data_IF_595331874860
#
_entry.id   IF_595331874860
#
_cell.length_a   1.000
_cell.length_b   1.000
_cell.length_c   1.000
_cell.angle_alpha   90.00
_cell.angle_beta   90.00
_cell.angle_gamma   90.00
#
_symmetry.space_group_name_H-M   'P 1'
#
loop_
_entity.id
_entity.type
_entity.pdbx_description
1 polymer ?
#
# COMPACT_ATOMS: atom_id res chain seq x y z
N UNK A 1 -34.95 -6.75 23.17
CA UNK A 1 -33.14 -7.10 22.93
C UNK A 1 -33.13 -7.47 21.75
N UNK A 2 -31.44 -7.11 21.26
CA UNK A 2 -31.40 -6.77 20.22
C UNK A 2 -30.59 -8.30 20.10
N UNK A 3 -30.51 -9.07 19.10
CA UNK A 3 -29.29 -10.54 19.23
C UNK A 3 -28.05 -10.64 18.48
N UNK A 4 -27.32 -10.99 19.67
CA UNK A 4 -26.19 -11.09 19.78
C UNK A 4 -25.82 -11.20 17.84
N UNK A 5 -24.40 -10.58 17.29
CA UNK A 5 -24.39 -11.31 16.26
C UNK A 5 -23.30 -12.10 15.63
N UNK A 6 -24.00 -13.29 16.48
CA UNK A 6 -23.06 -14.45 16.27
C UNK A 6 -23.21 -15.39 15.27
N UNK A 7 -22.11 -15.73 14.39
CA UNK A 7 -22.44 -16.48 13.09
C UNK A 7 -22.94 -17.86 12.92
N UNK A 8 -23.86 -17.58 11.65
CA UNK A 8 -24.10 -19.15 12.05
C UNK A 8 -24.44 -20.08 10.57
N UNK A 9 -22.99 -19.93 9.41
CA UNK A 9 -23.10 -20.19 8.40
C UNK A 9 -22.23 -21.55 8.76
N UNK A 10 -22.77 -22.64 9.71
CA UNK A 10 -21.96 -23.87 9.62
C UNK A 10 -21.59 -24.43 8.28
N UNK A 11 -20.56 -25.40 8.31
CA UNK A 11 -20.11 -26.07 7.41
C UNK A 11 -19.09 -27.01 7.59
N UNK A 12 -18.62 -27.99 6.96
CA UNK A 12 -17.88 -29.20 7.15
C UNK A 12 -16.52 -28.66 5.88
N UNK A 13 -15.01 -28.30 6.58
CA UNK A 13 -14.64 -28.10 5.73
C UNK A 13 -13.40 -29.04 5.24
N UNK A 14 -12.83 -29.45 4.25
CA UNK A 14 -12.49 -30.36 3.32
C UNK A 14 -10.90 -30.64 3.67
N UNK A 15 -10.49 -29.13 4.06
CA UNK A 15 -9.18 -28.95 3.62
C UNK A 15 -8.72 -29.02 5.28
N UNK A 16 -9.48 -28.81 6.56
CA UNK A 16 -8.81 -29.17 7.62
C UNK A 16 -9.86 -30.54 8.47
N UNK A 17 -10.21 -30.92 7.73
CA UNK A 17 -11.09 -32.35 7.98
C UNK A 17 -11.76 -32.29 9.41
N UNK A 18 -12.64 -31.01 9.18
CA UNK A 18 -13.08 -30.58 10.63
C UNK A 18 -14.47 -29.68 10.38
N UNK A 19 -15.55 -29.13 11.69
CA UNK A 19 -16.35 -28.27 11.40
C UNK A 19 -16.17 -27.24 11.22
N UNK A 20 -16.73 -26.29 10.51
CA UNK A 20 -16.03 -24.82 10.28
C UNK A 20 -17.21 -23.52 10.78
N UNK A 21 -16.78 -22.89 10.66
CA UNK A 21 -18.23 -21.34 11.03
C UNK A 21 -17.25 -20.40 9.83
N UNK A 22 -18.00 -20.05 8.76
CA UNK A 22 -17.95 -18.55 8.16
C UNK A 22 -18.40 -17.33 8.63
N UNK A 23 -17.39 -16.14 8.61
CA UNK A 23 -17.88 -15.22 9.54
C UNK A 23 -17.73 -14.18 8.48
N UNK A 24 -19.45 -13.56 8.45
CA UNK A 24 -19.44 -12.27 8.11
C UNK A 24 -19.07 -11.00 8.44
N UNK A 25 -18.67 -9.82 7.72
CA UNK A 25 -19.14 -9.00 8.34
C UNK A 25 -19.71 -8.54 9.24
N UNK A 26 -18.95 -8.15 11.07
CA UNK A 26 -20.02 -7.65 11.65
C UNK A 26 -20.56 -8.84 12.75
N UNK A 27 -20.00 -9.85 11.89
CA UNK A 27 -20.22 -11.39 13.12
C UNK A 27 -19.03 -11.54 13.80
N UNK A 28 -19.24 -12.31 15.21
CA UNK A 28 -18.53 -12.86 15.81
C UNK A 28 -18.57 -14.68 16.24
N UNK A 29 -17.77 -14.88 16.52
CA UNK A 29 -17.67 -16.54 16.88
C UNK A 29 -16.73 -17.37 17.85
N UNK A 30 -17.38 -17.60 19.28
CA UNK A 30 -16.76 -18.14 19.89
C UNK A 30 -16.97 -19.78 20.42
N UNK A 31 -15.65 -20.84 20.64
CA UNK A 31 -16.14 -22.12 20.72
C UNK A 31 -14.95 -22.24 21.55
N UNK A 32 -14.68 -24.18 22.46
CA UNK A 32 -13.93 -24.65 22.75
C UNK A 32 -13.94 -25.96 21.97
N UNK A 33 -14.63 -26.03 20.51
CA UNK A 33 -14.45 -27.28 19.79
C UNK A 33 -13.60 -27.23 18.89
N UNK A 34 -13.08 -28.54 18.30
CA UNK A 34 -11.78 -28.70 17.10
C UNK A 34 -12.63 -28.12 16.24
N UNK A 35 -12.78 -27.12 15.41
CA UNK A 35 -13.36 -26.44 14.51
C UNK A 35 -12.45 -25.33 13.99
N UNK A 36 -12.97 -25.10 12.19
CA UNK A 36 -12.03 -24.08 11.75
C UNK A 36 -12.83 -23.18 11.75
N UNK A 37 -12.95 -21.48 12.60
CA UNK A 37 -13.44 -20.16 12.12
C UNK A 37 -12.70 -19.38 10.81
N UNK A 38 -13.40 -19.40 9.86
CA UNK A 38 -12.63 -18.65 8.30
C UNK A 38 -13.70 -18.04 8.24
N UNK A 39 -12.78 -16.41 7.69
CA UNK A 39 -13.60 -15.34 6.58
C UNK A 39 -12.34 -14.59 5.75
N UNK A 40 -12.91 -13.90 4.79
CA UNK A 40 -12.32 -13.24 3.88
C UNK A 40 -12.07 -11.24 4.12
N UNK A 41 -11.00 -10.98 4.04
CA UNK A 41 -10.86 -9.72 4.65
C UNK A 41 -10.49 -8.67 3.42
N UNK A 42 -11.06 -7.75 3.01
CA UNK A 42 -10.66 -6.26 2.50
C UNK A 42 -10.13 -5.38 3.50
N UNK A 43 -10.32 -4.26 3.87
CA UNK A 43 -10.87 -3.74 4.70
C UNK A 43 -10.96 -3.68 5.89
N UNK A 44 -11.46 -4.53 6.79
CA UNK A 44 -12.05 -5.03 7.14
C UNK A 44 -10.82 -5.73 8.48
N UNK A 45 -11.08 -5.64 9.34
CA UNK A 45 -10.50 -6.80 10.54
C UNK A 45 -10.83 -7.79 11.02
N UNK A 46 -10.20 -8.91 11.23
CA UNK A 46 -10.44 -9.58 12.49
C UNK A 46 -9.93 -9.84 13.67
N UNK A 47 -9.67 -9.76 14.32
CA UNK A 47 -9.26 -10.43 15.56
C UNK A 47 -9.62 -11.64 16.27
N UNK A 48 -8.36 -12.41 16.49
CA UNK A 48 -8.34 -13.85 16.65
C UNK A 48 -8.20 -14.18 18.48
N UNK A 49 -8.59 -14.47 18.90
CA UNK A 49 -8.50 -14.34 20.29
C UNK A 49 -8.94 -16.06 20.89
N UNK A 50 -7.89 -16.59 21.99
CA UNK A 50 -7.65 -17.22 22.55
C UNK A 50 -6.96 -17.62 23.86
N UNK A 51 -7.91 -18.43 25.19
CA UNK A 51 -6.96 -18.76 26.30
C UNK A 51 -6.23 -20.62 26.00
N UNK A 52 -5.11 -19.70 25.81
CA UNK A 52 -4.38 -21.09 25.39
C UNK A 52 -4.23 -22.75 26.50
N UNK A 53 -5.21 -22.46 27.95
CA UNK A 53 -4.81 -23.00 29.24
C UNK A 53 -5.82 -23.31 28.88
N UNK A 54 -7.50 -23.17 28.83
CA UNK A 54 -8.86 -22.78 28.73
C UNK A 54 -9.01 -24.03 26.96
N UNK A 55 -8.21 -23.68 26.37
CA UNK A 55 -8.71 -24.76 24.97
C UNK A 55 -9.43 -24.14 24.22
N UNK A 56 -9.81 -22.97 24.63
CA UNK A 56 -11.32 -21.81 24.26
C UNK A 56 -10.70 -20.27 23.12
N UNK A 57 -11.04 -20.73 22.11
CA UNK A 57 -11.03 -19.04 21.43
C UNK A 57 -12.21 -18.84 20.96
N UNK A 58 -12.01 -17.64 19.88
CA UNK A 58 -12.89 -17.05 19.11
C UNK A 58 -12.40 -15.97 18.00
N UNK A 59 -13.83 -15.74 16.89
CA UNK A 59 -13.00 -14.74 16.27
C UNK A 59 -13.99 -13.87 16.03
N UNK A 60 -13.99 -12.39 15.53
CA UNK A 60 -14.93 -11.43 15.24
C UNK A 60 -14.15 -10.98 13.72
N UNK A 61 -15.14 -10.45 13.07
CA UNK A 61 -14.84 -9.68 11.72
C UNK A 61 -15.73 -8.38 11.94
N UNK A 62 -15.27 -7.21 12.43
CA UNK A 62 -15.44 -5.83 12.21
C UNK A 62 -15.00 -5.01 11.14
N UNK A 63 -15.44 -3.86 11.07
CA UNK A 63 -15.21 -3.15 9.77
C UNK A 63 -16.11 -1.75 10.39
N UNK A 64 -14.80 -0.71 11.19
CA UNK A 64 -15.68 0.42 11.21
C UNK A 64 -16.77 1.65 10.62
N UNK A 65 -17.28 2.02 10.85
CA UNK A 65 -18.40 2.69 9.62
C UNK A 65 -17.44 3.93 9.22
N UNK A 66 -17.81 4.74 7.99
CA UNK A 66 -16.65 5.83 7.50
C UNK A 66 -17.26 6.78 7.95
N UNK A 67 -16.31 7.59 8.26
CA UNK A 67 -16.54 8.80 9.29
C UNK A 67 -17.11 9.74 8.57
N UNK A 68 -17.18 10.01 7.52
CA UNK A 68 -18.40 10.93 6.65
C UNK A 68 -17.06 12.60 6.49
N UNK A 69 -17.91 13.48 6.93
CA UNK A 69 -17.23 14.63 6.56
C UNK A 69 -17.13 15.50 8.20
N UNK A 70 -17.93 15.11 8.83
CA UNK A 70 -17.59 15.15 10.49
C UNK A 70 -16.66 14.60 11.24
N UNK A 71 -15.95 14.69 11.41
CA UNK A 71 -14.79 13.95 12.06
C UNK A 71 -14.64 13.50 13.47
N UNK A 72 -15.58 14.98 14.29
CA UNK A 72 -15.57 14.49 15.60
C UNK A 72 -16.66 13.76 16.06
N UNK A 73 -17.67 13.31 15.45
CA UNK A 73 -18.41 12.77 15.61
C UNK A 73 -18.72 11.30 15.68
N UNK A 74 -18.30 11.03 14.07
CA UNK A 74 -18.02 10.00 13.46
C UNK A 74 -16.98 9.27 13.85
N UNK A 75 -16.16 9.59 14.40
CA UNK A 75 -15.01 9.21 14.72
C UNK A 75 -15.09 8.10 16.38
N UNK A 76 -16.40 8.99 17.10
CA UNK A 76 -16.68 8.66 18.29
C UNK A 76 -17.76 7.24 18.12
N UNK A 77 -18.71 7.21 16.94
CA UNK A 77 -19.45 6.07 16.77
C UNK A 77 -18.55 5.12 16.03
N UNK A 78 -17.51 5.51 14.98
CA UNK A 78 -16.40 4.15 14.82
C UNK A 78 -15.77 3.75 16.29
N UNK A 79 -15.07 4.33 17.09
CA UNK A 79 -14.94 3.71 18.10
C UNK A 79 -15.64 2.65 19.28
N UNK A 80 -16.73 3.72 19.36
CA UNK A 80 -18.05 2.50 19.80
C UNK A 80 -18.39 1.28 19.28
N UNK A 81 -18.23 0.97 17.69
CA UNK A 81 -18.45 -0.37 16.98
C UNK A 81 -17.70 -1.00 17.24
N UNK A 82 -16.09 -0.59 16.87
CA UNK A 82 -14.94 -1.54 17.02
C UNK A 82 -14.89 -1.85 18.66
N UNK A 83 -14.69 -0.62 19.50
CA UNK A 83 -15.10 -1.37 20.84
C UNK A 83 -16.14 -2.52 21.42
N UNK A 84 -17.08 -2.49 20.90
CA UNK A 84 -18.58 -3.31 20.85
C UNK A 84 -17.89 -4.84 19.93
N UNK A 85 -17.65 -4.57 19.32
CA UNK A 85 -17.27 -5.86 18.64
C UNK A 85 -16.08 -6.71 19.06
N UNK A 86 -15.34 -5.81 20.00
CA UNK A 86 -14.21 -6.59 20.83
C UNK A 86 -14.55 -7.02 22.38
N UNK A 87 -15.30 -6.23 22.84
CA UNK A 87 -15.92 -6.40 24.54
C UNK A 87 -16.40 -7.50 24.41
N UNK A 88 -17.49 -7.98 23.36
CA UNK A 88 -18.54 -9.16 23.56
C UNK A 88 -17.75 -10.46 22.55
N UNK A 89 -16.58 -10.20 21.85
CA UNK A 89 -15.61 -11.45 22.01
C UNK A 89 -15.07 -12.01 23.23
N UNK A 90 -14.40 -10.89 23.74
CA UNK A 90 -13.81 -10.84 24.89
C UNK A 90 -14.63 -11.93 26.29
N UNK A 91 -16.10 -10.81 26.49
CA UNK A 91 -16.83 -11.43 27.07
C UNK A 91 -17.71 -12.52 27.11
N UNK A 92 -17.77 -13.13 25.33
CA UNK A 92 -18.63 -14.33 25.45
C UNK A 92 -17.22 -15.81 26.02
N UNK A 93 -15.80 -15.55 25.33
CA UNK A 93 -14.73 -15.79 25.87
C UNK A 93 -14.41 -16.46 27.08
N UNK A 94 -14.64 -14.99 28.27
CA UNK A 94 -14.73 -15.40 29.88
C UNK A 94 -16.15 -15.95 30.13
N UNK A 95 -17.08 -15.53 29.72
CA UNK A 95 -18.22 -17.00 29.94
C UNK A 95 -18.37 -18.26 29.43
N UNK A 96 -17.30 -18.38 28.44
CA UNK A 96 -16.97 -20.03 28.00
C UNK A 96 -16.22 -20.48 29.33
N UNK A 97 -15.09 -19.62 30.36
CA UNK A 97 -14.62 -20.33 31.15
C UNK A 97 -12.79 -19.62 30.92
N UNK A 98 -12.62 -18.86 29.85
CA UNK A 98 -11.59 -18.28 29.35
C UNK A 98 -11.22 -16.76 30.48
N UNK A 99 -9.92 -16.99 30.91
CA UNK A 99 -9.44 -15.64 32.13
C UNK A 99 -8.92 -14.63 30.63
N UNK A 100 -9.50 -13.38 31.29
CA UNK A 100 -8.77 -11.87 30.53
C UNK A 100 -6.88 -11.85 30.43
N UNK A 101 -6.44 -12.18 31.94
CA UNK A 101 -5.22 -12.25 31.67
C UNK A 101 -4.26 -13.56 30.92
N UNK A 102 -4.93 -14.50 30.28
CA UNK A 102 -4.86 -15.17 29.88
C UNK A 102 -4.25 -15.25 28.17
N UNK A 103 -6.11 -14.50 27.90
CA UNK A 103 -6.08 -14.41 26.49
C UNK A 103 -4.48 -13.92 25.64
N UNK A 104 -4.66 -14.33 24.30
CA UNK A 104 -3.53 -14.01 23.60
C UNK A 104 -4.46 -13.94 22.16
N UNK A 105 -4.13 -12.74 21.75
CA UNK A 105 -4.61 -11.84 20.20
C UNK A 105 -3.45 -12.77 19.03
N UNK A 106 -4.31 -12.71 17.96
CA UNK A 106 -3.59 -12.94 16.18
C UNK A 106 -4.64 -11.89 15.30
N UNK A 107 -4.04 -10.94 14.72
CA UNK A 107 -5.35 -10.09 14.05
C UNK A 107 -4.80 -9.56 12.75
N UNK A 108 -5.91 -9.61 11.65
CA UNK A 108 -4.95 -9.59 10.20
C UNK A 108 -6.55 -9.03 9.76
N UNK A 109 -6.38 -8.46 8.30
CA UNK A 109 -7.32 -7.68 7.59
C UNK A 109 -6.46 -6.47 7.50
N UNK A 110 -7.33 -5.10 7.26
CA UNK A 110 -6.86 -3.64 7.02
C UNK A 110 -6.75 -3.58 5.44
N UNK A 111 -6.71 -4.40 4.44
CA UNK A 111 -6.05 -4.13 3.25
C UNK A 111 -6.96 -3.05 2.50
N UNK A 112 -5.92 -1.85 1.41
CA UNK A 112 -6.90 -1.77 0.55
C UNK A 112 -6.78 -2.34 -0.58
N UNK A 113 -8.29 -2.47 -0.63
CA UNK A 113 -8.83 -3.34 -1.86
C UNK A 113 -8.89 -2.35 -3.01
N UNK A 114 -9.36 -0.65 -3.13
CA UNK A 114 -9.36 -0.34 -4.10
C UNK A 114 -8.38 0.65 -4.33
N UNK A 115 -7.81 1.02 -5.66
CA UNK A 115 -6.87 2.56 -6.43
C UNK A 115 -8.39 3.15 -6.32
N UNK A 116 -8.63 3.81 -4.77
CA UNK A 116 -9.38 5.12 -5.16
C UNK A 116 -9.63 5.79 -4.08
N UNK A 117 -8.99 7.18 -4.20
CA UNK A 117 -9.14 7.97 -2.91
C UNK A 117 -9.51 7.98 -1.39
N UNK A 118 -11.08 7.22 -1.25
CA UNK A 118 -11.45 7.01 0.39
C UNK A 118 -11.26 5.61 0.48
N UNK A 119 -10.71 4.73 -0.20
CA UNK A 119 -10.78 3.25 0.30
C UNK A 119 -9.63 2.77 1.13
N UNK A 120 -8.43 4.04 0.75
CA UNK A 120 -6.83 3.95 1.82
C UNK A 120 -7.04 3.92 3.02
N UNK A 121 -7.93 4.91 3.50
CA UNK A 121 -7.91 4.99 4.61
C UNK A 121 -8.53 4.21 5.70
N UNK A 122 -9.51 3.54 5.24
CA UNK A 122 -10.22 2.23 6.28
C UNK A 122 -9.64 1.51 6.67
N UNK A 123 -8.88 0.46 5.76
CA UNK A 123 -8.08 -0.36 6.40
C UNK A 123 -6.97 -0.25 7.75
N UNK A 124 -5.98 0.96 7.09
CA UNK A 124 -5.60 2.08 8.33
C UNK A 124 -5.90 1.98 9.60
N UNK A 125 -7.22 3.10 9.47
CA UNK A 125 -8.42 3.60 10.55
C UNK A 125 -8.40 2.03 11.25
N UNK A 126 -8.78 0.63 10.69
CA UNK A 126 -9.26 -0.39 11.58
C UNK A 126 -8.21 -1.25 11.90
N UNK A 127 -7.04 -1.50 11.63
CA UNK A 127 -5.36 -1.92 11.92
C UNK A 127 -5.03 -1.14 13.11
N UNK A 128 -4.89 0.26 13.12
CA UNK A 128 -4.76 1.33 14.40
C UNK A 128 -5.75 1.34 15.43
N UNK A 129 -7.25 1.14 15.11
CA UNK A 129 -8.16 0.84 15.97
C UNK A 129 -7.72 -0.62 16.86
N UNK A 130 -7.49 -1.83 16.22
CA UNK A 130 -7.52 -3.00 16.87
C UNK A 130 -5.70 -3.00 17.73
N UNK A 131 -5.27 -2.41 17.11
CA UNK A 131 -3.47 -2.96 17.55
C UNK A 131 -3.42 -1.66 19.46
N UNK A 132 -4.58 -0.07 19.25
CA UNK A 132 -4.51 0.45 20.64
C UNK A 132 -5.75 0.21 21.36
N UNK A 133 -6.40 -0.82 21.00
CA UNK A 133 -8.01 -1.19 21.81
C UNK A 133 -7.04 -2.53 22.47
N UNK A 134 -6.10 -3.60 21.88
CA UNK A 134 -5.62 -4.70 22.02
C UNK A 134 -4.34 -4.45 23.51
N UNK A 135 -4.14 -3.21 22.72
CA UNK A 135 -2.90 -2.76 24.08
C UNK A 135 -3.59 -1.84 24.90
N UNK A 136 -4.69 -0.89 25.17
CA UNK A 136 -5.52 -0.98 26.05
C UNK A 136 -5.84 -2.03 27.63
N UNK A 137 -6.36 -2.78 26.63
CA UNK A 137 -7.37 -4.01 27.09
C UNK A 137 -5.43 -5.34 27.91
N UNK A 138 -4.66 -4.60 26.90
CA UNK A 138 -3.13 -5.54 27.58
C UNK A 138 -3.27 -6.89 27.14
N UNK A 139 -4.15 -6.93 26.15
CA UNK A 139 -3.64 -7.98 25.47
C UNK A 139 -3.08 -8.15 24.75
N UNK A 140 -2.07 -9.54 24.65
CA UNK A 140 -0.89 -9.63 23.57
C UNK A 140 -1.16 -10.14 22.32
N UNK A 141 -0.62 -9.10 21.40
CA UNK A 141 -0.89 -9.70 19.86
C UNK A 141 0.62 -10.50 19.64
N UNK A 142 0.36 -11.83 19.39
CA UNK A 142 1.20 -12.81 18.82
C UNK A 142 1.59 -13.32 17.62
N UNK A 143 0.84 -12.76 16.95
CA UNK A 143 0.76 -12.30 15.32
C UNK A 143 0.24 -11.51 14.96
N UNK A 144 0.54 -10.46 13.96
CA UNK A 144 -0.05 -9.94 13.04
C UNK A 144 0.04 -9.76 11.28
N UNK A 145 -0.87 -10.15 10.32
CA UNK A 145 -0.93 -9.54 9.36
C UNK A 145 -1.68 -8.90 8.58
N UNK A 146 -1.87 -7.31 9.19
CA UNK A 146 -2.31 -6.31 8.76
C UNK A 146 -1.93 -5.48 7.84
N UNK A 147 -2.89 -4.10 7.57
CA UNK A 147 -2.25 -3.52 5.94
C UNK A 147 -1.88 -4.13 4.64
N UNK A 148 -1.81 -3.12 3.67
CA UNK A 148 -1.03 -3.80 2.41
C UNK A 148 -2.24 -3.94 1.09
N UNK A 149 -2.07 -4.01 0.24
CA UNK A 149 -2.74 -4.26 -1.12
C UNK A 149 -3.82 -5.28 -1.66
N UNK A 150 -3.41 -6.76 -0.80
CA UNK A 150 -4.33 -7.98 -0.98
C UNK A 150 -5.40 -7.71 0.30
N UNK A 151 -7.13 -8.56 -0.48
CA UNK A 151 -7.66 -9.05 0.53
C UNK A 151 -6.69 -10.60 0.86
N UNK A 152 -7.25 -11.17 1.91
CA UNK A 152 -6.58 -12.19 2.58
C UNK A 152 -7.98 -13.06 3.37
N UNK A 153 -7.82 -14.43 2.71
CA UNK A 153 -8.64 -15.30 3.58
C UNK A 153 -7.62 -15.65 4.63
N UNK A 154 -8.40 -15.79 5.84
CA UNK A 154 -7.90 -16.07 7.19
C UNK A 154 -8.78 -17.28 7.64
N UNK A 155 -8.05 -18.74 7.98
CA UNK A 155 -8.40 -19.74 8.38
C UNK A 155 -8.05 -19.97 9.95
N UNK A 156 -8.49 -19.54 11.02
CA UNK A 156 -8.39 -19.97 12.90
C UNK A 156 -8.64 -21.14 13.16
N UNK A 157 -8.10 -21.88 14.30
CA UNK A 157 -8.53 -23.09 14.69
C UNK A 157 -8.54 -23.02 16.70
N UNK A 158 -9.58 -22.33 16.74
CA UNK A 158 -9.78 -21.99 18.45
C UNK A 158 -8.97 -22.34 19.51
N UNK A 159 -8.89 -23.89 19.75
CA UNK A 159 -8.61 -24.74 20.71
C UNK A 159 -7.39 -25.04 20.56
N UNK A 160 -6.68 -24.22 19.34
CA UNK A 160 -5.15 -24.26 19.27
C UNK A 160 -4.90 -23.01 18.96
N UNK A 161 -5.29 -21.92 19.24
CA UNK A 161 -4.84 -20.77 18.70
C UNK A 161 -4.10 -20.78 17.54
N UNK A 162 -3.78 -21.63 16.58
CA UNK A 162 -3.63 -21.75 15.11
C UNK A 162 -4.25 -20.96 14.22
N UNK A 163 -3.39 -19.91 13.12
CA UNK A 163 -3.99 -19.02 12.24
C UNK A 163 -3.31 -19.54 10.89
N UNK A 164 -4.04 -19.13 9.63
CA UNK A 164 -3.04 -19.51 8.42
C UNK A 164 -3.95 -18.51 7.62
N UNK A 165 -3.12 -17.73 6.94
CA UNK A 165 -3.82 -16.44 6.13
C UNK A 165 -2.72 -17.33 4.95
N UNK A 166 -4.06 -16.68 3.77
CA UNK A 166 -3.80 -16.64 2.50
C UNK A 166 -3.88 -15.67 1.60
N UNK A 167 -3.03 -14.74 0.95
CA UNK A 167 -2.90 -13.20 0.63
C UNK A 167 -3.87 -13.97 -1.13
N UNK A 168 -4.75 -13.42 -1.00
CA UNK A 168 -5.72 -13.26 -2.52
C UNK A 168 -5.31 -12.46 -3.38
N UNK A 169 -4.85 -12.88 -4.77
CA UNK A 169 -4.45 -12.11 -5.75
C UNK A 169 -5.91 -10.90 -6.10
N UNK A 170 -5.79 -9.77 -6.39
CA UNK A 170 -6.80 -9.31 -7.48
C UNK A 170 -6.54 -9.02 -8.52
N UNK A 171 -7.42 -9.88 -9.13
CA UNK A 171 -7.54 -9.96 -10.61
C UNK A 171 -8.01 -8.99 -11.05
N UNK A 172 -7.91 -7.84 -11.47
CA UNK A 172 -7.96 -6.74 -11.63
C UNK A 172 -7.90 -6.67 -13.36
N UNK A 173 -8.42 -7.36 -14.17
CA UNK A 173 -7.50 -7.25 -15.84
C UNK A 173 -7.17 -5.50 -15.69
N UNK A 174 -5.96 -5.47 -16.46
CA UNK A 174 -5.10 -4.42 -16.84
C UNK A 174 -4.73 -3.56 -15.95
N UNK A 175 -5.29 -3.61 -14.62
CA UNK A 175 -4.87 -2.76 -13.04
C UNK A 175 -3.25 -2.93 -13.51
N UNK A 176 -2.33 -4.45 -12.94
CA UNK A 176 -1.10 -3.96 -13.19
C UNK A 176 -0.46 -3.60 -14.27
N UNK A 177 -1.01 -3.73 -15.16
CA UNK A 177 -0.24 -2.60 -16.59
C UNK A 177 -0.49 -1.00 -16.47
N UNK A 178 -1.42 -1.02 -15.54
CA UNK A 178 -1.83 0.74 -15.81
C UNK A 178 -1.12 0.87 -14.71
N UNK A 179 -0.99 0.56 -13.08
CA UNK A 179 0.23 0.45 -12.46
C UNK A 179 1.15 0.87 -12.67
N UNK A 180 1.96 -0.33 -13.15
CA UNK A 180 3.39 -0.27 -13.90
C UNK A 180 3.38 0.70 -14.87
N UNK A 181 2.38 1.48 -15.82
CA UNK A 181 2.53 2.74 -16.51
C UNK A 181 2.60 3.74 -15.43
N UNK A 182 1.99 3.72 -14.69
CA UNK A 182 1.61 5.07 -13.62
C UNK A 182 2.98 5.33 -12.69
N UNK A 183 3.54 4.31 -12.97
CA UNK A 183 5.25 3.69 -12.18
C UNK A 183 6.03 4.80 -13.10
N UNK A 184 6.33 4.04 -14.35
CA UNK A 184 7.25 4.68 -15.14
C UNK A 184 6.95 5.81 -15.90
N UNK A 185 5.58 6.60 -15.56
CA UNK A 185 5.42 8.04 -15.79
C UNK A 185 6.42 8.91 -14.34
N UNK A 186 5.82 8.72 -13.23
CA UNK A 186 6.28 8.92 -11.84
C UNK A 186 7.75 8.92 -11.68
N UNK A 187 8.55 7.76 -12.17
CA UNK A 187 10.00 7.97 -12.20
C UNK A 187 10.06 8.94 -13.29
N UNK A 188 10.03 8.77 -14.57
CA UNK A 188 10.29 9.87 -15.50
C UNK A 188 9.54 11.14 -15.24
N UNK A 189 8.75 11.46 -14.65
CA UNK A 189 8.86 12.67 -13.64
C UNK A 189 9.70 13.12 -12.69
N UNK A 190 10.25 12.32 -12.04
CA UNK A 190 11.37 12.67 -10.82
C UNK A 190 12.22 12.63 -11.56
N UNK A 191 12.58 11.99 -12.43
CA UNK A 191 13.69 11.84 -13.61
C UNK A 191 14.20 13.19 -13.77
N UNK A 192 12.75 13.75 -14.65
CA UNK A 192 12.70 14.76 -15.37
C UNK A 192 13.21 16.11 -14.46
N UNK A 193 12.55 15.90 -13.08
CA UNK A 193 12.87 16.63 -12.20
C UNK A 193 13.83 17.29 -11.64
N UNK A 194 14.77 15.74 -11.24
CA UNK A 194 16.03 15.94 -10.87
C UNK A 194 16.92 16.26 -12.11
N UNK A 195 16.68 16.20 -13.16
CA UNK A 195 17.59 16.46 -14.22
C UNK A 195 17.47 17.94 -14.49
N UNK A 196 16.01 18.87 -14.06
CA UNK A 196 15.90 19.75 -14.06
C UNK A 196 16.69 20.50 -13.29
N UNK A 197 16.63 20.36 -11.96
CA UNK A 197 17.24 20.18 -10.86
C UNK A 197 18.89 20.79 -10.64
N UNK A 198 19.51 20.11 -12.05
CA UNK A 198 20.62 19.72 -11.88
C UNK A 198 21.45 20.73 -13.11
N UNK A 199 21.11 21.32 -13.14
CA UNK A 199 21.75 22.71 -13.93
C UNK A 199 22.98 23.13 -13.35
N UNK A 200 24.42 22.30 -13.47
CA UNK A 200 25.59 22.60 -13.18
C UNK A 200 26.13 23.78 -13.57
N UNK A 201 26.06 25.12 -12.76
CA UNK A 201 27.09 25.92 -13.10
C UNK A 201 28.85 26.01 -13.70
N UNK A 202 28.63 25.87 -15.18
CA UNK A 202 29.66 25.16 -15.92
C UNK A 202 29.55 26.36 -17.22
N UNK A 203 28.92 27.36 -17.10
CA UNK A 203 29.34 28.44 -17.93
C UNK A 203 30.79 29.40 -17.41
N UNK A 204 31.33 29.17 -18.05
CA UNK A 204 33.02 29.55 -18.28
C UNK A 204 33.13 31.11 -18.12
N UNK A 205 33.12 31.98 -16.75
CA UNK A 205 33.14 32.93 -16.88
C UNK A 205 34.45 33.87 -17.74
N UNK A 206 34.40 34.69 -18.34
CA UNK A 206 35.66 35.43 -19.38
C UNK A 206 36.66 36.02 -18.22
N UNK A 207 37.92 35.47 -18.52
CA UNK A 207 38.96 35.89 -17.22
C UNK A 207 39.19 37.36 -17.34
N UNK A 208 39.08 38.07 -16.39
CA UNK A 208 39.39 39.44 -15.89
C UNK A 208 41.01 39.81 -17.05
N UNK A 209 41.17 41.32 -17.61
CA UNK A 209 42.48 41.39 -17.81
C UNK A 209 43.07 41.31 -16.96
N UNK A 210 44.57 40.60 -17.37
CA UNK A 210 45.89 40.85 -16.84
C UNK A 210 46.77 41.84 -17.06
N UNK A 211 47.37 42.49 -16.09
CA UNK A 211 48.35 43.59 -15.53
C UNK A 211 49.07 43.80 -16.96
N UNK A 212 49.63 44.89 -17.67
CA UNK A 212 50.92 44.59 -18.72
C UNK A 212 52.21 44.21 -17.93
N UNK A 213 52.87 43.82 -18.88
CA UNK A 213 54.40 43.86 -18.20
C UNK A 213 54.90 45.40 -18.69
N UNK A 214 55.82 45.25 -18.46
CA UNK A 214 57.03 46.16 -18.41
C UNK A 214 57.85 45.72 -19.61
N UNK A 215 57.86 46.62 -20.94
CA UNK A 215 58.33 46.52 -21.91
C UNK A 215 59.77 47.69 -21.98
N UNK A 216 60.44 47.28 -21.96
CA UNK A 216 61.78 48.64 -21.98
C UNK A 216 61.84 48.71 -23.33
N UNK A 217 61.49 49.99 -24.12
CA UNK A 217 62.18 50.30 -25.39
C UNK A 217 63.11 51.50 -25.28
N UNK A 218 64.19 51.56 -26.00
CA UNK A 218 65.01 52.64 -26.35
C UNK A 218 64.58 53.31 -27.59
N UNK A 219 64.97 54.91 -27.15
CA UNK A 219 64.59 55.82 -28.52
C UNK A 219 65.24 55.45 -30.20
N UNK A 220 64.23 56.09 -31.16
CA UNK A 220 64.92 55.86 -32.46
C UNK A 220 63.97 56.16 -33.33
N UNK A 221 63.77 57.34 -34.12
CA UNK A 221 63.71 57.26 -35.57
C UNK A 221 62.50 56.87 -36.39
N UNK A 222 61.29 57.43 -36.42
CA UNK A 222 60.57 57.97 -37.82
C UNK A 222 60.69 56.92 -38.76
N UNK A 223 59.04 56.64 -39.38
CA UNK A 223 59.16 56.21 -40.62
C UNK A 223 57.81 55.47 -41.20
N UNK A 224 56.80 56.26 -42.02
CA UNK A 224 55.95 55.56 -43.03
C UNK A 224 55.17 54.57 -43.47
N UNK A 225 54.23 54.06 -43.63
CA UNK A 225 52.93 53.11 -44.03
C UNK A 225 53.21 52.84 -45.79
N UNK A 226 52.17 52.25 -45.88
CA UNK A 226 51.43 50.89 -45.30
C UNK A 226 51.79 49.85 -46.87
N UNK A 227 50.44 48.30 -46.72
CA UNK A 227 49.68 48.07 -47.55
C UNK A 227 49.67 46.72 -47.48
N UNK A 228 48.49 46.15 -47.90
CA UNK A 228 48.13 44.75 -48.90
C UNK A 228 48.48 43.43 -47.33
N UNK A 229 47.19 42.56 -48.12
CA UNK A 229 45.77 42.19 -49.16
C UNK A 229 45.42 40.84 -49.22
N UNK A 230 44.06 40.71 -48.46
CA UNK A 230 43.49 39.24 -49.12
C UNK A 230 43.72 38.00 -48.13
N UNK A 231 42.43 36.87 -48.53
CA UNK A 231 41.31 37.03 -49.50
C UNK A 231 40.99 35.69 -49.38
N UNK A 232 39.69 35.42 -49.12
CA UNK A 232 38.64 34.34 -49.56
C UNK A 232 39.27 33.11 -48.92
N UNK A 233 38.18 31.53 -48.48
CA UNK A 233 36.76 31.71 -49.16
C UNK A 233 36.07 30.15 -49.37
N UNK A 234 35.16 30.13 -48.69
CA UNK A 234 33.87 29.07 -49.05
C UNK A 234 34.16 27.89 -48.44
N UNK A 235 32.92 26.57 -48.17
CA UNK A 235 31.42 26.86 -48.45
C UNK A 235 30.57 25.48 -48.08
N UNK A 236 29.58 25.70 -47.34
CA UNK A 236 28.60 24.60 -47.88
C UNK A 236 28.65 23.05 -47.65
N UNK A 237 27.68 22.36 -46.15
CA UNK A 237 26.13 22.27 -46.30
C UNK A 237 26.64 20.32 -47.54
N UNK A 238 25.31 19.80 -47.28
CA UNK A 238 23.96 19.69 -46.50
C UNK A 238 23.22 18.72 -45.65
N UNK A 239 22.19 18.96 -45.40
CA UNK A 239 20.38 18.66 -44.84
C UNK A 239 20.98 16.81 -44.67
N UNK A 240 19.87 15.94 -44.48
CA UNK A 240 18.23 16.19 -43.63
C UNK A 240 17.37 15.10 -44.13
N UNK A 241 16.64 14.78 -43.15
CA UNK A 241 14.74 14.02 -43.50
C UNK A 241 14.15 12.69 -42.93
N UNK A 242 12.82 13.07 -42.55
CA UNK A 242 12.37 12.54 -41.75
C UNK A 242 11.39 11.65 -43.07
N UNK A 243 10.71 10.44 -42.72
CA UNK A 243 9.34 10.31 -42.20
C UNK A 243 9.31 9.08 -41.12
N UNK A 244 8.04 8.62 -40.33
CA UNK A 244 6.81 9.10 -40.83
C UNK A 244 5.55 7.70 -39.97
N UNK A 245 4.77 7.56 -40.25
CA UNK A 245 3.58 6.78 -39.90
C UNK A 245 2.69 6.60 -40.38
N UNK A 246 1.43 5.52 -39.44
CA UNK A 246 -0.05 5.23 -39.79
C UNK A 246 -0.17 3.94 -40.73
N UNK A 247 -1.42 2.90 -40.18
CA UNK A 247 -1.78 3.15 -39.53
C UNK A 247 -2.81 1.18 -39.55
N UNK A 248 -3.86 0.37 -39.26
CA UNK A 248 -4.75 -0.10 -38.86
C UNK A 248 -4.55 -1.71 -39.50
N UNK A 249 -5.42 -2.34 -38.53
CA UNK A 249 -6.56 -3.53 -38.90
C UNK A 249 -5.98 -4.50 -39.70
N UNK A 250 -6.54 -6.00 -39.74
CA UNK A 250 -7.76 -6.24 -38.95
C UNK A 250 -7.71 -8.04 -39.21
N UNK A 251 -8.38 -8.76 -37.61
CA UNK A 251 -8.97 -9.95 -37.63
C UNK A 251 -8.53 -11.71 -37.83
N UNK A 252 -8.84 -12.16 -36.71
CA UNK A 252 -9.74 -13.58 -36.67
C UNK A 252 -9.27 -14.89 -36.89
N UNK A 253 -8.66 -15.92 -36.58
CA UNK A 253 -9.45 -17.48 -36.13
C UNK A 253 -8.10 -18.18 -35.23
N UNK A 254 -8.82 -19.01 -33.90
CA UNK A 254 -9.66 -19.85 -33.83
C UNK A 254 -8.79 -21.34 -34.02
N UNK A 255 -8.67 -21.53 -32.67
CA UNK A 255 -8.49 -23.25 -32.65
C UNK A 255 -7.78 -23.43 -31.24
N UNK A 256 -8.57 -24.06 -29.92
CA UNK A 256 -8.62 -25.19 -29.27
C UNK A 256 -8.11 -26.43 -29.26
N UNK A 257 -7.16 -26.86 -28.51
CA UNK A 257 -6.91 -27.52 -27.75
C UNK A 257 -6.94 -27.91 -26.15
#
# INVERSE_FOLDING_TARGET
>A
MSALPIATNRYFDNHFERPGVKLLPNEFYTTAEDMVLMTVLGSCVAACLHDPYAGIGGMNHFMLPDDGADPGAAASESMRYGAYAMEVLINELIKAGGRRERIEAKVFGGAAVLAGMTTINIGDRNADFVRRYLALERIRITAEDLQGVHPRKVAFMPHSGRAMVKKLRLQVPGVTEREAALAREADRARAARTRAHVELFAAKRPAPPQPARPRIELFGARGAAPAGSGGGARTANPRAGSPGAQYAATQSRKQEA
#
